data_IF_318867672806
#
_entry.id   IF_318867672806
#
_cell.length_a   1.000
_cell.length_b   1.000
_cell.length_c   1.000
_cell.angle_alpha   90.00
_cell.angle_beta   90.00
_cell.angle_gamma   90.00
#
_symmetry.space_group_name_H-M   'P 1'
#
loop_
_entity.id
_entity.type
_entity.pdbx_description
1 polymer ?
#
# COMPACT_ATOMS: atom_id res chain seq x y z
N UNK A 1 22.65 -40.60 38.18
CA UNK A 1 21.34 -41.20 37.04
C UNK A 1 20.11 -39.93 37.15
N UNK A 2 19.93 -39.29 38.26
CA UNK A 2 18.53 -38.66 38.17
C UNK A 2 19.06 -37.60 37.32
N UNK A 3 19.81 -36.79 37.16
CA UNK A 3 20.28 -35.09 36.34
C UNK A 3 20.39 -35.75 34.69
N UNK A 4 20.53 -37.19 33.87
CA UNK A 4 20.82 -38.11 32.85
C UNK A 4 19.11 -37.68 32.49
N UNK A 5 18.62 -38.26 33.13
CA UNK A 5 17.02 -38.56 33.44
C UNK A 5 16.37 -37.18 33.12
N UNK A 6 16.67 -35.88 33.69
CA UNK A 6 15.98 -35.06 33.41
C UNK A 6 16.64 -34.03 32.18
N UNK A 7 18.03 -34.34 31.95
CA UNK A 7 18.38 -33.74 30.20
C UNK A 7 17.79 -34.80 29.29
N UNK A 8 17.40 -35.66 29.34
CA UNK A 8 16.90 -36.54 28.44
C UNK A 8 15.50 -36.58 27.99
N UNK A 9 14.38 -36.13 29.36
CA UNK A 9 13.11 -35.63 29.06
C UNK A 9 13.26 -34.38 28.92
N UNK A 10 14.62 -33.75 29.22
CA UNK A 10 14.13 -31.87 28.39
C UNK A 10 14.48 -32.05 26.90
N UNK A 11 15.44 -32.80 26.71
CA UNK A 11 15.35 -33.05 24.96
C UNK A 11 14.15 -33.22 24.31
N UNK A 12 13.32 -34.48 24.87
CA UNK A 12 12.21 -35.28 24.21
C UNK A 12 11.34 -33.95 24.23
N UNK A 13 11.26 -33.43 25.26
CA UNK A 13 9.86 -32.66 24.90
C UNK A 13 10.46 -31.32 24.17
N UNK A 14 11.59 -30.69 23.89
CA UNK A 14 11.92 -29.82 22.74
C UNK A 14 11.62 -30.63 21.36
N UNK A 15 11.94 -32.15 21.75
CA UNK A 15 11.80 -32.51 20.05
C UNK A 15 10.59 -32.76 19.66
N UNK A 16 9.27 -33.00 20.34
CA UNK A 16 8.18 -32.95 20.21
C UNK A 16 7.45 -31.73 19.95
N UNK A 17 7.74 -30.58 21.11
CA UNK A 17 7.17 -29.40 20.67
C UNK A 17 7.76 -28.94 19.06
N UNK A 18 9.47 -29.12 18.87
CA UNK A 18 9.34 -28.61 17.62
C UNK A 18 8.38 -29.29 16.37
N UNK A 19 8.22 -30.65 16.76
CA UNK A 19 7.67 -31.87 15.92
C UNK A 19 5.73 -31.39 15.86
N UNK A 20 5.24 -30.67 17.07
CA UNK A 20 4.39 -29.72 17.44
C UNK A 20 3.94 -28.81 16.25
N UNK A 21 4.97 -28.08 16.42
CA UNK A 21 5.24 -26.70 15.49
C UNK A 21 5.36 -27.01 14.17
N UNK A 22 6.38 -27.69 13.64
CA UNK A 22 6.26 -28.57 12.11
C UNK A 22 4.89 -28.79 11.69
N UNK A 23 4.17 -29.69 12.44
CA UNK A 23 2.95 -30.00 12.27
C UNK A 23 1.64 -28.93 11.78
N UNK A 24 1.98 -27.93 12.66
CA UNK A 24 0.67 -26.92 12.98
C UNK A 24 0.90 -26.22 11.95
N UNK A 25 2.62 -25.58 11.83
CA UNK A 25 2.64 -24.53 10.90
C UNK A 25 3.67 -25.06 9.49
N UNK A 26 4.08 -26.12 9.40
CA UNK A 26 4.33 -27.00 8.18
C UNK A 26 3.16 -26.70 6.75
N UNK A 27 2.27 -26.80 6.83
CA UNK A 27 1.31 -26.78 5.97
C UNK A 27 1.30 -25.36 5.38
N UNK A 28 1.37 -24.67 6.34
CA UNK A 28 1.19 -23.09 5.73
C UNK A 28 2.38 -22.56 5.04
N UNK A 29 3.43 -22.73 5.83
CA UNK A 29 4.67 -22.46 5.27
C UNK A 29 4.98 -23.32 3.97
N UNK A 30 5.05 -24.32 3.47
CA UNK A 30 5.06 -25.15 2.52
C UNK A 30 4.07 -24.02 1.33
N UNK A 31 3.04 -24.35 1.55
CA UNK A 31 2.11 -23.10 1.11
C UNK A 31 2.48 -22.11 0.89
N UNK A 32 3.13 -21.05 1.35
CA UNK A 32 4.08 -20.10 0.90
C UNK A 32 5.32 -20.40 0.04
N UNK A 33 5.94 -21.46 0.45
CA UNK A 33 6.92 -21.64 -0.09
C UNK A 33 6.71 -21.81 -1.65
N UNK A 34 5.92 -22.82 -1.75
CA UNK A 34 5.43 -23.48 -3.26
C UNK A 34 4.43 -22.33 -4.09
N UNK A 35 3.48 -21.27 -3.27
CA UNK A 35 2.74 -20.11 -4.20
C UNK A 35 3.65 -19.09 -4.29
N UNK A 36 4.49 -18.39 -3.36
CA UNK A 36 5.14 -16.89 -3.67
C UNK A 36 6.76 -17.38 -3.56
N UNK A 37 7.32 -18.34 -3.20
CA UNK A 37 9.09 -18.05 -3.06
C UNK A 37 9.54 -18.67 -3.93
N UNK A 38 8.87 -19.76 -4.72
CA UNK A 38 9.09 -20.79 -5.76
C UNK A 38 8.78 -20.26 -7.13
N UNK A 39 7.47 -19.21 -7.03
CA UNK A 39 7.93 -18.53 -8.95
C UNK A 39 8.30 -17.16 -8.28
N UNK A 40 8.36 -16.76 -7.53
CA UNK A 40 9.57 -15.18 -7.32
C UNK A 40 10.93 -15.51 -7.60
N UNK A 41 11.59 -16.77 -7.03
CA UNK A 41 12.70 -17.53 -7.63
C UNK A 41 13.03 -17.98 -9.21
N UNK A 42 11.82 -18.57 -9.46
CA UNK A 42 11.89 -18.32 -11.27
C UNK A 42 11.67 -16.94 -11.79
N UNK A 43 11.11 -15.83 -11.36
CA UNK A 43 11.09 -14.62 -11.85
C UNK A 43 12.69 -13.96 -11.69
N UNK A 44 13.57 -14.20 -10.59
CA UNK A 44 14.80 -14.11 -10.51
C UNK A 44 15.68 -13.96 -11.67
N UNK A 45 15.68 -15.96 -11.76
CA UNK A 45 16.27 -16.42 -12.79
C UNK A 45 16.15 -16.04 -13.96
N UNK A 46 14.65 -15.95 -14.49
CA UNK A 46 14.15 -15.04 -15.64
C UNK A 46 14.79 -13.69 -15.94
N UNK A 47 15.50 -12.98 -14.69
CA UNK A 47 15.60 -11.99 -15.04
C UNK A 47 17.54 -12.00 -15.37
N UNK A 48 18.21 -13.00 -15.07
CA UNK A 48 19.59 -13.43 -15.23
C UNK A 48 19.63 -13.75 -16.66
N UNK A 49 18.67 -14.55 -17.27
CA UNK A 49 19.11 -15.05 -18.99
C UNK A 49 18.56 -14.81 -20.14
N UNK A 50 19.38 -14.67 -21.23
CA UNK A 50 19.47 -14.18 -22.57
C UNK A 50 17.75 -14.50 -23.20
N UNK A 51 16.60 -15.28 -22.92
CA UNK A 51 15.78 -15.65 -23.73
C UNK A 51 15.16 -17.07 -22.47
N UNK A 52 13.71 -17.27 -23.10
CA UNK A 52 13.16 -18.24 -22.98
C UNK A 52 13.08 -19.47 -23.49
N UNK A 53 14.09 -19.98 -24.82
CA UNK A 53 15.00 -20.33 -25.10
C UNK A 53 16.33 -20.97 -25.35
N UNK A 54 16.63 -19.51 -24.88
CA UNK A 54 18.22 -19.05 -24.29
C UNK A 54 18.21 -19.10 -23.24
N UNK A 55 18.57 -20.14 -22.55
CA UNK A 55 19.19 -19.77 -21.00
C UNK A 55 20.29 -19.38 -20.59
N UNK A 56 21.12 -19.16 -21.79
CA UNK A 56 22.31 -18.47 -21.04
C UNK A 56 22.27 -17.40 -20.37
N UNK A 57 23.48 -17.29 -19.36
CA UNK A 57 23.58 -15.88 -18.35
C UNK A 57 24.13 -15.01 -19.01
N UNK A 58 23.53 -14.07 -18.77
CA UNK A 58 23.48 -12.27 -19.62
C UNK A 58 24.00 -11.61 -18.43
N UNK A 59 24.20 -12.24 -17.23
CA UNK A 59 24.32 -10.84 -15.79
C UNK A 59 23.03 -9.83 -16.07
N UNK A 60 23.75 -8.65 -15.89
CA UNK A 60 22.65 -7.45 -15.58
C UNK A 60 21.96 -6.90 -16.89
N UNK A 61 22.53 -7.44 -17.91
CA UNK A 61 22.05 -6.85 -18.93
C UNK A 61 20.81 -6.51 -19.32
N UNK A 62 20.04 -7.35 -18.85
CA UNK A 62 18.55 -7.23 -18.93
C UNK A 62 17.82 -5.78 -18.03
N UNK A 63 18.22 -5.84 -17.09
CA UNK A 63 18.44 -4.30 -15.89
C UNK A 63 18.64 -3.09 -16.58
N UNK A 64 20.07 -3.48 -17.73
CA UNK A 64 20.57 -2.40 -17.99
C UNK A 64 19.23 -1.90 -19.08
N UNK A 65 18.93 -3.06 -19.99
CA UNK A 65 17.86 -2.52 -20.81
C UNK A 65 16.55 -1.88 -20.30
N UNK A 66 16.10 -2.79 -19.25
CA UNK A 66 14.88 -2.06 -18.75
C UNK A 66 15.22 -0.31 -18.56
N UNK A 67 16.16 -0.15 -17.86
CA UNK A 67 16.42 1.20 -17.14
C UNK A 67 16.87 1.92 -18.19
N UNK A 68 17.45 1.67 -19.76
CA UNK A 68 17.06 2.35 -20.81
C UNK A 68 15.88 2.65 -21.54
N UNK A 69 15.20 1.83 -21.38
CA UNK A 69 13.69 1.92 -22.12
C UNK A 69 12.87 3.22 -21.16
N UNK A 70 12.68 4.08 -22.48
CA UNK A 70 11.81 5.14 -22.52
C UNK A 70 10.45 5.28 -21.11
N UNK A 71 9.87 3.99 -21.96
CA UNK A 71 8.50 3.65 -21.64
C UNK A 71 8.87 3.27 -20.05
N UNK A 72 9.74 2.35 -19.91
CA UNK A 72 10.09 2.00 -17.98
C UNK A 72 10.19 3.28 -17.50
N UNK A 73 10.76 4.45 -17.28
CA UNK A 73 11.58 5.63 -17.21
C UNK A 73 9.97 6.43 -16.45
N UNK A 74 9.34 6.69 -17.48
CA UNK A 74 7.94 7.27 -17.58
C UNK A 74 7.30 6.37 -16.39
N UNK A 75 7.21 4.97 -16.39
CA UNK A 75 6.17 4.49 -15.74
C UNK A 75 6.67 4.81 -14.28
N UNK A 76 7.72 4.28 -13.58
CA UNK A 76 8.61 4.27 -12.80
C UNK A 76 8.50 6.00 -12.15
N UNK A 77 8.40 6.87 -12.83
CA UNK A 77 8.39 8.64 -12.25
C UNK A 77 6.68 8.61 -12.53
N UNK A 78 5.90 8.08 -12.90
CA UNK A 78 4.59 8.00 -12.56
C UNK A 78 3.96 7.31 -11.41
N UNK A 79 4.70 6.61 -11.14
CA UNK A 79 4.22 5.44 -9.79
C UNK A 79 4.72 6.32 -8.61
N UNK A 80 5.95 6.88 -8.32
CA UNK A 80 6.71 7.39 -7.39
C UNK A 80 5.59 8.85 -7.31
N UNK A 81 5.64 9.58 -8.35
CA UNK A 81 4.66 10.50 -8.31
C UNK A 81 3.66 10.43 -7.60
N UNK A 82 2.88 9.21 -7.80
CA UNK A 82 1.19 8.44 -7.60
C UNK A 82 1.41 8.78 -6.60
N UNK A 83 2.45 7.47 -6.02
CA UNK A 83 2.13 6.99 -4.24
C UNK A 83 3.29 7.96 -3.50
N UNK A 84 3.81 8.80 -3.79
CA UNK A 84 4.52 9.98 -3.11
C UNK A 84 3.33 11.13 -2.56
N UNK A 85 2.62 11.34 -4.13
CA UNK A 85 1.19 12.50 -3.21
C UNK A 85 -0.19 11.42 -2.59
N UNK A 86 -0.06 10.54 -3.46
CA UNK A 86 -1.65 9.62 -2.30
C UNK A 86 -1.63 8.99 -1.28
N UNK A 87 -0.48 8.45 -0.90
CA UNK A 87 0.02 7.61 0.51
C UNK A 87 -0.06 8.83 1.11
N UNK A 88 0.88 9.72 1.33
CA UNK A 88 0.72 10.92 2.59
C UNK A 88 -0.54 11.18 2.51
N UNK A 89 -1.31 11.53 1.74
CA UNK A 89 -2.63 12.35 1.91
C UNK A 89 -3.30 11.76 2.36
N UNK A 90 -3.78 9.76 1.85
CA UNK A 90 -4.27 8.74 2.64
C UNK A 90 -4.06 9.11 3.78
N UNK A 91 -3.15 8.81 4.56
CA UNK A 91 -2.33 8.97 6.05
C UNK A 91 -3.14 10.02 6.71
N UNK A 92 -2.63 10.82 6.52
CA UNK A 92 -2.74 12.42 6.87
C UNK A 92 -4.42 12.51 6.89
N UNK A 93 -5.08 12.67 5.77
CA UNK A 93 -6.56 12.51 5.79
C UNK A 93 -7.74 11.57 6.59
N UNK A 94 -7.19 10.74 6.63
CA UNK A 94 -7.29 9.32 7.41
C UNK A 94 -7.69 9.77 8.92
N UNK A 95 -6.25 10.11 9.25
CA UNK A 95 -5.96 10.71 10.82
C UNK A 95 -6.92 11.63 11.18
N UNK A 96 -7.26 12.58 10.40
CA UNK A 96 -7.32 13.47 10.63
C UNK A 96 -9.21 13.59 10.90
N UNK A 97 -9.50 12.86 9.89
CA UNK A 97 -11.34 11.80 9.90
C UNK A 97 -11.31 11.34 11.07
N UNK A 98 -10.39 10.65 12.30
CA UNK A 98 -10.41 9.87 12.80
C UNK A 98 -10.83 10.52 13.79
N UNK A 99 -9.38 12.00 13.96
CA UNK A 99 -9.59 12.41 15.19
C UNK A 99 -11.05 13.16 15.22
N UNK A 100 -11.16 13.62 14.26
CA UNK A 100 -12.80 14.86 14.04
C UNK A 100 -13.66 13.72 14.70
N UNK A 101 -13.76 12.09 14.22
CA UNK A 101 -14.74 11.19 14.98
C UNK A 101 -14.36 10.59 16.01
N UNK A 102 -13.38 10.95 16.92
CA UNK A 102 -12.76 10.73 18.19
C UNK A 102 -13.93 12.28 19.22
N UNK A 103 -13.90 12.89 18.79
CA UNK A 103 -15.47 13.45 19.03
C UNK A 103 -16.37 13.21 19.16
N UNK A 104 -17.31 13.72 19.94
CA UNK A 104 -18.53 13.37 20.35
C UNK A 104 -19.30 14.42 19.03
N UNK A 105 -19.36 13.90 18.08
CA UNK A 105 -20.23 14.02 17.06
C UNK A 105 -22.21 13.59 16.38
N UNK A 106 -22.85 14.80 16.54
CA UNK A 106 -24.12 13.25 16.04
C UNK A 106 -23.60 12.31 14.84
N UNK A 107 -24.60 11.16 14.30
CA UNK A 107 -24.31 10.53 13.86
C UNK A 107 -23.40 9.80 13.43
N UNK A 108 -22.61 9.33 14.09
CA UNK A 108 -20.97 9.34 13.87
C UNK A 108 -20.89 7.55 13.58
N UNK A 109 -21.94 6.99 13.91
CA UNK A 109 -22.00 5.52 13.06
C UNK A 109 -22.46 5.38 11.91
N UNK A 110 -22.69 6.70 11.71
CA UNK A 110 -23.23 6.76 9.67
C UNK A 110 -22.13 7.04 9.00
N UNK A 111 -21.52 7.67 9.58
CA UNK A 111 -19.98 8.50 9.03
C UNK A 111 -18.85 7.66 8.97
N UNK A 112 -19.05 6.47 9.92
CA UNK A 112 -18.04 5.73 9.46
C UNK A 112 -18.75 4.53 8.47
N UNK A 113 -20.11 3.80 8.48
CA UNK A 113 -20.59 3.18 7.24
C UNK A 113 -20.06 4.05 5.90
N UNK A 114 -20.31 5.36 6.17
CA UNK A 114 -20.37 6.41 4.60
C UNK A 114 -19.04 6.13 3.80
N UNK A 115 -17.98 6.13 4.79
CA UNK A 115 -16.70 6.46 4.57
C UNK A 115 -15.99 4.80 4.23
N UNK A 116 -16.58 3.86 4.66
CA UNK A 116 -16.52 2.24 4.42
C UNK A 116 -16.95 1.69 3.33
N UNK A 117 -18.52 2.37 2.95
CA UNK A 117 -19.81 2.14 1.71
C UNK A 117 -18.25 1.58 0.48
N UNK A 118 -17.19 2.69 0.26
CA UNK A 118 -16.60 2.24 -0.88
C UNK A 118 -15.26 0.78 -1.30
N UNK A 119 -15.44 0.39 0.02
CA UNK A 119 -14.60 -0.71 0.28
C UNK A 119 -15.48 -1.90 -0.44
N UNK A 120 -16.71 -2.08 -0.16
CA UNK A 120 -17.85 -2.86 -0.30
C UNK A 120 -18.10 -2.72 -1.74
N UNK A 121 -17.89 -1.63 -2.24
CA UNK A 121 -18.65 -1.78 -4.17
C UNK A 121 -17.06 -2.63 -4.94
N UNK A 122 -17.87 -3.15 -5.56
CA UNK A 122 -17.03 -3.97 -6.77
C UNK A 122 -16.50 -3.26 -7.66
N UNK A 123 -14.85 -3.22 -8.10
CA UNK A 123 -14.27 -1.95 -8.95
C UNK A 123 -14.79 -1.54 -9.65
N UNK A 124 -15.44 -2.88 -10.87
CA UNK A 124 -15.86 -2.30 -11.76
C UNK A 124 -17.05 -1.32 -12.41
N UNK A 125 -17.89 -1.48 -10.99
CA UNK A 125 -19.27 -0.74 -10.92
C UNK A 125 -18.56 0.71 -10.38
N UNK A 126 -17.45 1.04 -9.70
CA UNK A 126 -16.84 2.46 -8.96
C UNK A 126 -16.26 3.02 -10.53
N UNK A 127 -16.03 2.14 -11.31
CA UNK A 127 -15.09 2.79 -12.58
C UNK A 127 -16.36 3.26 -13.53
N UNK A 128 -17.33 2.56 -13.82
CA UNK A 128 -18.90 2.79 -14.20
C UNK A 128 -18.94 4.41 -13.83
N UNK A 129 -19.45 4.16 -12.59
CA UNK A 129 -19.59 5.93 -12.22
C UNK A 129 -18.62 6.52 -12.16
N UNK A 130 -17.40 6.41 -12.26
CA UNK A 130 -16.30 7.50 -12.37
C UNK A 130 -16.02 8.33 -13.93
N UNK A 131 -16.60 7.20 -14.93
CA UNK A 131 -16.39 7.64 -16.22
C UNK A 131 -17.41 8.31 -16.47
N UNK A 132 -18.47 8.49 -16.15
CA UNK A 132 -19.94 9.31 -16.06
C UNK A 132 -19.39 10.67 -15.51
N UNK A 133 -19.17 10.42 -13.92
CA UNK A 133 -18.57 11.90 -13.29
C UNK A 133 -17.93 13.14 -14.29
N UNK A 134 -16.08 12.10 -14.64
CA UNK A 134 -15.57 12.58 -15.18
C UNK A 134 -15.52 12.70 -16.92
N UNK A 135 -16.47 12.39 -17.44
CA UNK A 135 -16.64 12.64 -18.63
C UNK A 135 -16.53 14.21 -19.07
N UNK A 136 -16.18 14.32 -20.59
CA UNK A 136 -16.27 15.44 -20.99
C UNK A 136 -17.86 16.27 -20.78
N UNK A 137 -18.91 15.52 -20.97
CA UNK A 137 -19.90 15.61 -20.73
C UNK A 137 -20.35 15.47 -19.17
N UNK A 138 -20.25 15.25 -18.70
CA UNK A 138 -20.47 15.02 -17.11
C UNK A 138 -20.44 15.79 -15.99
N UNK A 139 -20.93 15.64 -14.98
CA UNK A 139 -21.47 16.35 -13.76
C UNK A 139 -20.62 17.12 -13.36
N UNK A 140 -18.94 16.84 -13.44
CA UNK A 140 -18.30 17.49 -12.90
C UNK A 140 -17.93 18.75 -14.01
N UNK A 141 -17.93 18.13 -15.15
CA UNK A 141 -17.70 19.47 -15.91
C UNK A 141 -19.15 20.60 -15.89
N UNK A 142 -19.76 19.77 -15.63
CA UNK A 142 -21.66 20.34 -15.38
C UNK A 142 -21.58 21.41 -14.72
N UNK A 143 -20.81 21.01 -13.43
CA UNK A 143 -21.04 21.86 -12.46
C UNK A 143 -20.07 22.75 -12.40
N UNK A 144 -18.95 22.53 -13.08
CA UNK A 144 -17.37 23.65 -13.14
C UNK A 144 -18.16 24.54 -14.47
N UNK A 145 -18.70 24.11 -15.22
CA UNK A 145 -19.73 25.38 -15.72
C UNK A 145 -20.12 26.77 -15.77
N UNK A 146 -21.21 26.38 -14.47
CA UNK A 146 -21.64 26.90 -13.86
C UNK A 146 -20.47 28.38 -13.19
N UNK A 147 -19.22 28.12 -13.08
CA UNK A 147 -17.98 28.77 -12.39
C UNK A 147 -17.54 29.50 -13.99
N UNK A 148 -18.38 29.37 -15.44
CA UNK A 148 -17.43 29.62 -16.32
C UNK A 148 -16.46 29.20 -16.63
N UNK A 149 -16.00 27.62 -15.91
CA UNK A 149 -14.82 26.95 -16.01
C UNK A 149 -15.17 26.18 -18.04
N UNK A 150 -14.36 25.95 -19.27
CA UNK A 150 -14.65 25.00 -20.19
C UNK A 150 -14.50 23.85 -19.86
N UNK A 151 -15.13 22.67 -20.41
CA UNK A 151 -15.66 21.40 -20.28
C UNK A 151 -13.90 21.01 -20.16
N UNK A 152 -13.63 19.84 -19.62
CA UNK A 152 -12.36 19.42 -19.47
C UNK A 152 -12.12 17.93 -20.13
N UNK A 153 -11.48 17.45 -20.58
CA UNK A 153 -11.79 15.81 -20.30
C UNK A 153 -10.28 15.09 -19.76
N UNK A 154 -11.09 14.99 -18.65
CA UNK A 154 -10.16 14.92 -17.35
C UNK A 154 -9.83 13.65 -17.33
N UNK A 155 -9.15 12.67 -18.48
CA UNK A 155 -8.79 11.30 -17.94
C UNK A 155 -7.54 11.33 -19.28
N UNK A 156 -7.94 12.41 -20.52
CA UNK A 156 -7.01 12.77 -21.62
C UNK A 156 -5.83 14.14 -21.41
N UNK A 157 -6.06 14.56 -20.87
CA UNK A 157 -5.32 15.66 -19.79
C UNK A 157 -4.48 15.65 -18.84
N UNK A 158 -3.81 16.50 -18.38
CA UNK A 158 -2.77 16.36 -17.18
C UNK A 158 -3.12 16.30 -16.13
N UNK A 159 -5.10 16.30 -16.00
CA UNK A 159 -5.83 16.82 -14.28
C UNK A 159 -6.01 15.00 -14.40
N UNK A 160 -5.54 14.25 -15.27
CA UNK A 160 -6.02 12.69 -14.89
C UNK A 160 -5.36 11.97 -14.03
N UNK A 161 -4.01 12.70 -13.20
CA UNK A 161 -3.57 11.96 -11.95
C UNK A 161 -4.59 12.87 -11.41
N UNK A 162 -4.89 13.28 -11.25
CA UNK A 162 -5.72 14.08 -9.95
C UNK A 162 -7.24 13.37 -9.82
N UNK A 163 -7.65 12.69 -11.00
CA UNK A 163 -8.99 12.14 -10.68
C UNK A 163 -8.99 10.66 -10.16
N UNK A 164 -7.52 10.05 -10.44
CA UNK A 164 -6.94 8.75 -10.01
C UNK A 164 -7.07 8.70 -8.35
N UNK A 165 -5.63 10.00 -8.22
CA UNK A 165 -5.22 10.07 -6.29
C UNK A 165 -7.01 10.83 -6.17
N UNK A 166 -8.01 11.28 -6.58
CA UNK A 166 -9.32 10.73 -5.65
C UNK A 166 -9.85 10.18 -5.47
N UNK A 167 -9.99 9.14 -6.76
CA UNK A 167 -10.32 7.94 -6.95
C UNK A 167 -9.78 6.83 -5.34
N UNK A 168 -8.48 7.03 -5.72
CA UNK A 168 -7.27 6.10 -4.25
C UNK A 168 -8.11 6.67 -3.05
N UNK A 169 -7.87 8.04 -2.67
CA UNK A 169 -8.70 8.59 -2.06
C UNK A 169 -9.89 7.90 -1.14
N UNK A 170 -10.69 8.19 -1.94
CA UNK A 170 -12.17 7.69 -1.83
C UNK A 170 -12.30 6.38 -1.64
N UNK A 171 -11.60 5.58 -2.11
CA UNK A 171 -11.40 3.97 -1.80
C UNK A 171 -10.54 3.40 -0.50
N UNK A 172 -9.59 4.14 -0.24
CA UNK A 172 -9.08 3.91 1.41
C UNK A 172 -8.86 4.81 2.31
N UNK A 173 -9.80 5.58 1.97
CA UNK A 173 -9.62 6.76 3.24
C UNK A 173 -10.67 6.26 4.14
N UNK A 174 -11.67 5.52 3.83
CA UNK A 174 -12.12 5.06 5.69
C UNK A 174 -11.78 3.65 5.99
N UNK A 175 -11.15 2.88 5.47
CA UNK A 175 -10.27 1.66 5.77
C UNK A 175 -9.02 1.89 6.98
N UNK A 176 -8.17 2.91 6.35
CA UNK A 176 -7.83 3.58 7.04
C UNK A 176 -8.15 4.80 8.03
N UNK A 177 -8.84 5.35 8.29
CA UNK A 177 -9.76 5.59 9.22
C UNK A 177 -9.99 4.89 10.46
N UNK A 178 -10.47 3.96 9.89
CA UNK A 178 -11.13 2.88 11.00
C UNK A 178 -9.96 2.14 12.04
N UNK A 179 -8.55 1.94 11.31
CA UNK A 179 -7.22 1.74 12.03
C UNK A 179 -6.93 2.84 13.13
N UNK A 180 -6.99 3.44 12.19
CA UNK A 180 -6.62 4.97 13.47
C UNK A 180 -7.53 5.34 14.60
N UNK A 181 -9.10 5.06 14.18
CA UNK A 181 -9.98 5.13 15.36
C UNK A 181 -9.70 3.75 16.24
N UNK A 182 -9.38 2.87 15.79
CA UNK A 182 -9.38 1.62 17.03
C UNK A 182 -7.99 1.97 17.78
N UNK A 183 -6.71 2.51 17.32
CA UNK A 183 -5.57 2.67 17.59
C UNK A 183 -5.67 3.58 18.73
N UNK A 184 -6.46 5.04 18.16
CA UNK A 184 -6.82 5.98 19.67
C UNK A 184 -7.58 5.52 20.72
N UNK A 185 -8.45 4.68 20.33
CA UNK A 185 -9.10 4.45 21.37
C UNK A 185 -8.28 3.55 22.63
N UNK A 186 -7.65 2.77 21.79
CA UNK A 186 -6.15 2.29 22.64
C UNK A 186 -5.44 3.17 23.48
N UNK A 187 -5.46 4.26 23.42
CA UNK A 187 -4.50 4.88 24.60
C UNK A 187 -5.26 5.43 26.13
N UNK A 188 -4.30 4.63 26.85
CA UNK A 188 -5.12 4.77 28.12
C UNK A 188 -5.33 6.50 28.62
N UNK A 189 -6.76 6.45 29.04
CA UNK A 189 -7.24 7.70 29.12
C UNK A 189 -6.97 8.51 30.35
N UNK A 190 -6.30 7.55 31.41
CA UNK A 190 -5.08 8.40 32.48
C UNK A 190 -4.46 9.07 31.94
N UNK A 191 -3.57 8.38 31.26
CA UNK A 191 -2.58 9.72 30.75
C UNK A 191 -2.42 10.96 30.26
N UNK A 192 -3.91 10.88 29.35
CA UNK A 192 -4.68 12.10 29.09
C UNK A 192 -5.25 13.05 29.78
N UNK A 193 -5.46 12.60 31.19
CA UNK A 193 -6.25 13.55 32.23
C UNK A 193 -5.27 13.99 33.02
N UNK A 194 -3.56 12.83 33.46
CA UNK A 194 -2.93 13.06 33.64
C UNK A 194 -2.19 14.82 33.00
N UNK A 195 -2.23 14.36 31.45
CA UNK A 195 -1.60 15.85 30.98
C UNK A 195 -2.77 16.89 31.15
N UNK A 196 -3.97 16.91 30.94
CA UNK A 196 -4.58 17.90 31.54
C UNK A 196 -4.53 18.60 32.82
N UNK A 197 -4.00 17.72 33.69
CA UNK A 197 -4.27 17.79 35.46
C UNK A 197 -3.16 19.42 35.08
N UNK A 198 -2.12 18.81 34.50
CA UNK A 198 -0.60 18.97 34.34
C UNK A 198 -0.90 21.02 33.54
N UNK A 199 -1.58 20.95 33.02
CA UNK A 199 -2.30 22.06 31.63
C UNK A 199 -1.40 21.90 30.64
N UNK A 200 -1.56 20.84 29.93
CA UNK A 200 -1.08 20.11 28.85
C UNK A 200 -2.09 20.79 27.70
N UNK A 201 -2.00 21.31 26.55
CA UNK A 201 -2.57 22.24 25.51
C UNK A 201 -3.17 20.45 24.76
N UNK A 202 -4.60 20.28 24.19
CA UNK A 202 -4.84 19.64 23.05
C UNK A 202 -3.51 19.50 22.41
N UNK A 203 -3.10 20.21 21.46
CA UNK A 203 -2.13 19.96 20.67
C UNK A 203 -0.62 19.52 21.29
N UNK A 204 -0.33 20.00 21.97
CA UNK A 204 1.10 19.35 23.06
C UNK A 204 0.41 17.50 23.14
N UNK A 205 -0.96 17.63 23.59
CA UNK A 205 -1.23 16.29 23.62
C UNK A 205 -0.81 15.45 22.41
N UNK A 206 -1.70 16.06 21.63
CA UNK A 206 -1.96 15.34 20.33
C UNK A 206 -0.13 14.98 19.70
N UNK A 207 0.78 15.73 19.66
CA UNK A 207 2.16 15.34 19.46
C UNK A 207 2.67 14.67 20.16
N UNK A 208 2.84 15.34 21.55
CA UNK A 208 3.33 13.95 22.35
C UNK A 208 3.03 12.80 23.07
N UNK A 209 1.45 12.70 22.95
CA UNK A 209 1.20 11.22 23.64
C UNK A 209 0.37 10.77 22.68
N UNK A 210 -0.34 11.52 21.77
CA UNK A 210 -1.28 10.46 20.28
C UNK A 210 -0.59 10.05 19.94
N UNK A 211 0.00 10.32 18.75
CA UNK A 211 0.92 10.36 17.91
C UNK A 211 1.85 9.61 18.15
N UNK A 212 2.57 9.27 19.66
CA UNK A 212 3.56 8.44 19.85
C UNK A 212 3.04 6.95 20.20
N UNK A 213 1.89 7.06 20.60
CA UNK A 213 0.78 6.11 20.82
C UNK A 213 0.68 5.56 19.32
N UNK A 214 0.31 6.07 18.33
CA UNK A 214 0.01 5.95 16.90
C UNK A 214 1.23 5.52 16.03
N UNK A 215 1.97 5.22 16.84
CA UNK A 215 3.24 5.53 15.55
C UNK A 215 3.09 4.00 15.17
N UNK A 216 2.93 2.67 15.59
CA UNK A 216 3.43 1.64 14.95
C UNK A 216 1.80 1.42 13.87
N UNK A 217 0.94 2.12 13.98
CA UNK A 217 -0.37 2.07 13.63
C UNK A 217 0.05 2.91 12.27
N UNK A 218 0.38 4.13 12.45
CA UNK A 218 1.08 5.36 11.27
C UNK A 218 1.64 4.25 10.09
N UNK A 219 2.90 3.65 10.84
CA UNK A 219 3.95 2.85 10.28
C UNK A 219 2.88 1.76 8.79
N UNK A 220 1.99 0.82 10.20
CA UNK A 220 0.94 -0.28 9.48
C UNK A 220 0.33 0.27 8.16
N UNK A 221 -0.57 1.58 8.33
CA UNK A 221 -1.36 2.05 7.56
C UNK A 221 -0.33 2.63 6.84
N UNK A 222 0.59 3.48 6.53
CA UNK A 222 1.54 3.60 5.01
C UNK A 222 2.00 2.55 4.64
N UNK A 223 2.26 1.12 5.24
CA UNK A 223 3.05 0.42 4.19
C UNK A 223 1.68 -0.31 3.46
N UNK A 224 0.26 -0.11 4.15
CA UNK A 224 -0.78 -0.80 3.53
C UNK A 224 -1.19 0.33 2.45
N UNK A 225 -1.07 1.19 2.66
CA UNK A 225 -1.31 2.23 1.66
C UNK A 225 -0.15 2.70 0.55
N UNK A 226 1.19 2.19 0.85
CA UNK A 226 1.80 1.83 0.02
C UNK A 226 1.13 0.89 -0.90
N UNK A 227 1.03 -0.30 -0.47
CA UNK A 227 0.92 -1.44 -1.26
C UNK A 227 -0.10 -1.54 -2.13
N UNK A 228 -1.57 -0.63 -1.56
CA UNK A 228 -2.74 -0.11 -2.23
C UNK A 228 -2.23 0.92 -3.55
N UNK A 229 -1.16 1.51 -3.04
CA UNK A 229 -0.74 2.47 -4.50
C UNK A 229 -0.03 1.44 -5.53
N UNK A 230 0.13 0.34 -5.73
CA UNK A 230 0.90 -0.09 -6.52
C UNK A 230 -0.16 -1.02 -6.91
N UNK A 231 -1.30 -1.63 -6.45
CA UNK A 231 -2.20 -1.78 -7.06
C UNK A 231 -3.70 -1.18 -7.74
N UNK A 232 -3.07 0.22 -7.93
CA UNK A 232 -3.68 1.30 -8.23
C UNK A 232 -4.03 1.15 -10.27
N UNK A 233 -3.48 0.12 -10.84
CA UNK A 233 -3.04 -0.52 -11.68
C UNK A 233 -4.91 -0.70 -12.60
N UNK A 234 -5.35 -1.62 -11.34
CA UNK A 234 -6.78 -2.16 -12.37
C UNK A 234 -7.35 -1.12 -11.99
N UNK A 235 -7.93 -0.32 -11.66
CA UNK A 235 -8.36 0.97 -11.51
C UNK A 235 -8.38 1.75 -12.97
N UNK A 236 -6.88 2.10 -12.88
CA UNK A 236 -6.26 2.76 -14.43
C UNK A 236 -6.55 1.57 -15.39
N UNK A 237 -6.65 0.75 -15.46
CA UNK A 237 -6.66 -0.14 -16.70
C UNK A 237 -8.23 -0.08 -17.17
N UNK A 238 -8.90 -0.31 -16.35
CA UNK A 238 -10.20 -0.53 -16.39
C UNK A 238 -11.01 1.32 -16.80
N UNK A 239 -10.38 1.88 -16.83
CA UNK A 239 -10.62 3.39 -16.98
C UNK A 239 -10.67 3.62 -18.69
N UNK A 240 -8.84 3.33 -18.83
CA UNK A 240 -8.50 3.96 -19.92
C UNK A 240 -7.97 2.71 -21.07
N UNK A 241 -7.67 1.54 -20.21
CA UNK A 241 -7.10 0.50 -21.55
C UNK A 241 -6.17 -0.12 -21.22
N UNK A 242 -4.88 -0.78 -22.15
CA UNK A 242 -3.91 -0.38 -22.21
C UNK A 242 -2.73 -0.03 -22.18
N UNK A 243 -2.99 1.11 -22.72
CA UNK A 243 -2.75 2.46 -23.17
C UNK A 243 -2.62 3.64 -22.31
N UNK A 244 -2.99 4.10 -21.40
CA UNK A 244 -3.48 5.29 -20.87
C UNK A 244 -2.69 6.70 -21.31
N UNK A 245 -3.45 8.13 -21.03
CA UNK A 245 -2.64 9.20 -21.50
C UNK A 245 -1.00 8.96 -20.49
N UNK A 246 -0.27 9.24 -20.93
CA UNK A 246 1.46 9.40 -20.61
C UNK A 246 1.44 9.44 -19.07
N UNK A 247 0.88 10.42 -18.17
CA UNK A 247 0.91 10.68 -16.71
C UNK A 247 0.45 9.35 -15.86
N UNK A 248 -0.95 8.43 -17.02
CA UNK A 248 -1.38 7.92 -16.20
C UNK A 248 -0.56 6.23 -16.58
N UNK A 249 0.28 5.97 -17.04
CA UNK A 249 1.16 4.79 -17.25
C UNK A 249 1.94 4.54 -16.39
N UNK A 250 1.86 3.94 -15.89
CA UNK A 250 2.30 3.02 -14.13
C UNK A 250 3.55 2.01 -14.70
N UNK A 251 3.98 1.82 -13.17
CA UNK A 251 4.98 0.26 -13.46
C UNK A 251 4.38 -0.76 -13.63
N UNK A 252 3.17 -0.92 -13.40
CA UNK A 252 2.06 -2.52 -13.63
C UNK A 252 1.98 -2.13 -14.41
N UNK A 253 1.55 -1.08 -16.00
CA UNK A 253 1.29 -0.83 -16.84
C UNK A 253 2.40 -1.44 -18.12
N UNK A 254 3.72 -1.18 -17.65
CA UNK A 254 4.89 -1.35 -18.44
C UNK A 254 4.54 -2.75 -17.88
N UNK A 255 4.42 -3.66 -17.30
CA UNK A 255 5.12 -4.79 -16.79
C UNK A 255 4.00 -5.79 -17.43
N UNK A 256 2.66 -5.07 -17.10
CA UNK A 256 1.53 -5.88 -18.24
C UNK A 256 2.02 -6.07 -19.76
N UNK A 257 2.43 -5.21 -19.94
CA UNK A 257 2.55 -4.95 -21.82
C UNK A 257 4.26 -5.87 -22.09
N UNK A 258 5.06 -5.66 -21.16
CA UNK A 258 5.65 -6.85 -21.34
C UNK A 258 5.65 -8.70 -21.03
N UNK A 259 4.29 -8.14 -20.36
CA UNK A 259 3.90 -9.71 -19.96
C UNK A 259 3.06 -10.21 -21.34
N UNK A 260 2.13 -9.68 -22.27
CA UNK A 260 1.65 -9.39 -23.41
C UNK A 260 2.60 -9.69 -24.53
N UNK A 261 3.62 -8.95 -24.73
CA UNK A 261 4.49 -8.95 -25.62
C UNK A 261 5.90 -10.32 -25.51
N UNK A 262 5.21 -11.07 -24.56
CA UNK A 262 6.29 -12.29 -24.23
C UNK A 262 7.82 -11.97 -24.12
N UNK A 263 7.59 -10.55 -23.91
CA UNK A 263 8.97 -10.18 -22.84
C UNK A 263 9.43 -10.61 -21.56
N UNK A 264 9.42 -11.97 -20.99
CA UNK A 264 10.06 -12.52 -19.95
C UNK A 264 10.78 -11.53 -19.36
N UNK A 265 12.18 -11.60 -20.01
CA UNK A 265 13.36 -10.62 -18.98
C UNK A 265 13.26 -9.39 -18.92
N UNK A 266 12.38 -8.80 -19.64
CA UNK A 266 12.49 -7.38 -19.17
C UNK A 266 11.20 -6.90 -18.07
N UNK A 267 10.14 -7.70 -18.17
CA UNK A 267 9.25 -8.02 -17.20
C UNK A 267 9.68 -8.69 -15.79
N UNK A 268 10.96 -9.94 -16.43
CA UNK A 268 11.26 -10.26 -15.07
C UNK A 268 12.03 -9.22 -13.99
N UNK A 269 13.32 -8.92 -14.99
CA UNK A 269 13.58 -7.62 -14.92
C UNK A 269 12.92 -6.46 -13.51
N UNK A 270 12.18 -5.85 -14.19
CA UNK A 270 11.27 -4.93 -13.62
C UNK A 270 10.48 -5.22 -12.36
N UNK A 271 10.27 -6.28 -12.46
CA UNK A 271 9.48 -6.93 -11.11
C UNK A 271 10.82 -7.23 -10.23
N UNK A 272 11.36 -7.68 -10.08
CA UNK A 272 12.62 -7.38 -9.16
C UNK A 272 13.40 -5.94 -9.24
N UNK A 273 13.55 -5.38 -9.53
CA UNK A 273 13.70 -3.89 -9.27
C UNK A 273 12.41 -3.81 -8.16
N UNK A 274 11.50 -3.38 -8.99
CA UNK A 274 10.07 -3.22 -8.05
C UNK A 274 10.40 -3.90 -6.69
N UNK A 275 10.36 -5.15 -6.54
CA UNK A 275 10.50 -5.54 -5.24
C UNK A 275 11.82 -5.32 -4.34
N UNK A 276 12.96 -5.00 -4.93
CA UNK A 276 14.00 -3.86 -4.18
C UNK A 276 13.79 -2.74 -3.47
N UNK A 277 13.15 -2.06 -4.75
CA UNK A 277 12.31 -0.40 -3.85
C UNK A 277 11.32 -0.91 -2.93
N UNK A 278 10.11 -1.59 -3.22
CA UNK A 278 9.44 -1.68 -2.01
C UNK A 278 10.19 -2.28 -0.87
N UNK A 279 11.11 -3.41 -0.92
CA UNK A 279 11.65 -4.04 0.62
C UNK A 279 12.72 -2.87 0.92
N UNK A 280 13.03 -1.54 0.53
CA UNK A 280 13.92 -0.52 0.89
C UNK A 280 12.85 0.67 1.53
N UNK A 281 12.01 0.84 0.88
CA UNK A 281 11.13 1.79 1.25
C UNK A 281 10.12 1.22 2.88
N UNK A 282 10.13 -0.14 3.00
CA UNK A 282 9.53 -0.96 3.87
C UNK A 282 10.53 -0.70 4.85
N UNK A 283 11.95 -1.21 4.40
CA UNK A 283 12.87 -1.65 5.52
C UNK A 283 13.13 0.17 6.06
N UNK A 284 13.36 1.53 5.40
CA UNK A 284 13.14 2.77 5.76
C UNK A 284 12.16 3.12 6.82
N UNK A 285 10.92 2.25 6.49
CA UNK A 285 9.56 2.88 7.39
C UNK A 285 9.97 2.56 8.98
N UNK A 286 10.37 1.46 8.78
CA UNK A 286 10.62 0.26 10.00
C UNK A 286 11.55 0.90 10.13
N UNK A 287 12.83 1.29 10.17
CA UNK A 287 14.07 1.92 10.90
C UNK A 287 13.65 3.18 11.09
N UNK A 288 12.84 4.39 10.57
CA UNK A 288 11.73 5.40 11.26
C UNK A 288 11.01 5.22 12.35
N UNK A 289 10.15 4.25 12.40
CA UNK A 289 9.61 3.91 13.52
C UNK A 289 10.03 3.51 14.92
N UNK A 290 11.10 2.27 14.65
CA UNK A 290 12.15 2.04 15.87
C UNK A 290 12.70 2.81 16.21
N UNK A 291 13.24 4.11 15.42
CA UNK A 291 13.29 5.45 15.70
C UNK A 291 12.72 6.22 16.54
N UNK A 292 11.38 6.83 16.67
CA UNK A 292 10.14 7.13 17.03
C UNK A 292 9.14 6.49 18.19
N UNK A 293 9.67 5.20 17.77
CA UNK A 293 9.02 4.65 18.83
C UNK A 293 9.38 3.92 20.68
N UNK A 294 10.81 3.84 20.52
CA UNK A 294 12.00 3.15 21.72
C UNK A 294 11.16 3.66 23.04
N UNK A 295 10.19 4.94 22.91
CA UNK A 295 9.37 5.86 24.21
C UNK A 295 8.19 5.19 25.03
N UNK A 296 8.04 3.90 23.91
CA UNK A 296 6.39 3.62 24.28
C UNK A 296 6.78 2.27 24.71
N UNK A 297 7.36 1.59 24.42
CA UNK A 297 7.55 0.11 24.63
C UNK A 297 8.46 -0.35 26.02
N UNK A 298 8.70 1.12 26.52
CA UNK A 298 9.71 1.05 28.33
C UNK A 298 8.45 0.65 29.34
#
# INVERSE_FOLDING_TARGET
MKQAKKIWNGVNVKIRDFLASLCFSGPSFLGMLMFFVAPFCVVIYYSFIAGALDHSFVGLKNYINVWNNGAFRIAVKNTAVFSGLSVPLAVVLALVLALMLECRIPFKSQFRTFFLSPMMVPVASIILVWQVLFHSNGVVNEFLSVFGVKAIDWLKSDYCMVVIVLLFLWKNLGYNMILFMAALNNIPRELLEVAEVEGASKVYQFFHIKLRYLSPTVLFVTILSIINSFKVFREIYLLTGDYPYDALYMLQHFMNNMFRTLDYQKLSAAAVLLALVIIALIAILFAVEDYFGKDVEG
#
